data_IF_718518916543
#
_entry.id   IF_718518916543
#
_cell.length_a   1.000
_cell.length_b   1.000
_cell.length_c   1.000
_cell.angle_alpha   90.00
_cell.angle_beta   90.00
_cell.angle_gamma   90.00
#
_symmetry.space_group_name_H-M   'P 1'
#
loop_
_entity.id
_entity.type
_entity.pdbx_description
1 polymer ?
#
# COMPACT_ATOMS: atom_id res chain seq x y z
N UNK A 1 15.15 7.12 -5.07
CA UNK A 1 13.95 6.75 -4.92
C UNK A 1 13.84 5.31 -3.78
N UNK A 2 15.37 5.20 -3.88
CA UNK A 2 15.80 3.91 -3.02
C UNK A 2 16.46 4.06 -1.94
N UNK A 3 16.56 3.79 -0.55
CA UNK A 3 16.97 4.04 0.81
C UNK A 3 18.68 3.40 0.64
N UNK A 4 18.73 2.43 -0.28
CA UNK A 4 19.96 2.28 -1.15
C UNK A 4 20.79 2.62 -2.33
N UNK A 5 21.84 3.09 -2.59
CA UNK A 5 21.93 3.35 -3.79
C UNK A 5 22.11 2.16 -4.81
N UNK A 6 21.92 1.67 -6.03
CA UNK A 6 21.98 0.60 -6.58
C UNK A 6 23.55 1.06 -7.27
N UNK A 7 24.07 -0.43 -7.76
CA UNK A 7 25.27 0.01 -8.78
C UNK A 7 25.65 1.03 -9.76
N UNK A 8 24.40 0.99 -10.58
CA UNK A 8 24.20 1.72 -12.05
C UNK A 8 24.06 3.29 -11.40
N UNK A 9 23.22 3.64 -10.19
CA UNK A 9 23.23 4.86 -9.78
C UNK A 9 24.54 5.52 -8.80
N UNK A 10 25.54 4.64 -8.25
CA UNK A 10 26.40 4.75 -7.71
C UNK A 10 27.87 5.19 -9.15
N UNK A 11 27.38 4.34 -9.76
CA UNK A 11 28.47 4.68 -11.57
C UNK A 11 28.39 6.00 -11.59
N UNK A 12 27.09 6.33 -12.29
CA UNK A 12 26.74 7.43 -12.62
C UNK A 12 26.62 8.76 -11.65
N UNK A 13 26.50 8.47 -10.46
CA UNK A 13 26.94 9.71 -9.41
C UNK A 13 28.43 10.62 -9.69
N UNK A 14 29.58 9.53 -9.74
CA UNK A 14 30.50 9.75 -10.22
C UNK A 14 30.54 11.43 -10.86
N UNK A 15 30.13 11.85 -12.26
CA UNK A 15 30.19 12.20 -13.31
C UNK A 15 28.91 13.61 -12.91
N UNK A 16 27.78 12.98 -11.82
CA UNK A 16 26.59 14.00 -11.89
C UNK A 16 27.33 15.10 -10.93
N UNK A 17 26.94 16.24 -11.08
CA UNK A 17 26.99 17.48 -10.29
C UNK A 17 26.58 17.62 -8.94
N UNK A 18 25.05 17.21 -8.75
CA UNK A 18 24.75 17.04 -7.62
C UNK A 18 23.67 15.30 -7.70
N UNK A 19 23.25 14.60 -6.82
CA UNK A 19 22.90 13.44 -6.86
C UNK A 19 21.46 14.20 -5.36
N UNK A 20 19.74 13.76 -6.32
CA UNK A 20 18.88 14.00 -5.54
C UNK A 20 18.60 12.23 -4.79
N UNK A 21 18.90 12.73 -3.42
CA UNK A 21 18.27 11.45 -2.22
C UNK A 21 17.12 11.49 -2.19
N UNK A 22 16.51 10.67 -1.53
CA UNK A 22 15.04 10.59 -1.40
C UNK A 22 14.92 9.84 0.19
N UNK A 23 16.01 9.40 1.04
CA UNK A 23 16.71 9.29 2.22
C UNK A 23 17.91 9.75 2.75
N UNK A 24 17.98 9.85 3.98
CA UNK A 24 18.98 10.18 4.45
C UNK A 24 20.58 9.17 4.44
N UNK A 25 21.58 9.61 4.59
CA UNK A 25 22.51 7.97 4.71
C UNK A 25 22.68 7.54 3.38
N UNK A 26 22.19 8.07 2.26
CA UNK A 26 22.42 7.50 0.91
C UNK A 26 23.63 7.48 0.26
N UNK A 27 24.03 7.07 0.10
CA UNK A 27 25.61 6.70 0.03
C UNK A 27 25.86 6.75 -1.66
N UNK A 28 25.86 8.31 -1.72
CA UNK A 28 25.78 8.94 -2.89
C UNK A 28 26.74 10.18 -2.93
N UNK A 29 27.95 10.23 -3.96
CA UNK A 29 28.76 11.94 -3.78
C UNK A 29 27.60 12.84 -3.66
N UNK A 30 27.81 13.97 -3.27
CA UNK A 30 26.90 15.00 -3.48
C UNK A 30 25.80 14.95 -2.89
N UNK A 31 25.29 13.96 -2.40
CA UNK A 31 23.79 13.56 -1.86
C UNK A 31 22.87 15.28 -1.85
N UNK A 32 22.17 15.04 -2.17
CA UNK A 32 20.92 16.47 -1.52
C UNK A 32 19.97 15.95 -1.28
N UNK A 33 19.34 15.41 -0.05
CA UNK A 33 18.27 15.07 0.96
C UNK A 33 17.44 15.86 -0.37
N UNK A 34 16.09 15.32 -1.34
CA UNK A 34 14.65 16.06 -1.68
C UNK A 34 13.53 15.30 -1.71
N UNK A 35 13.90 14.52 -0.86
CA UNK A 35 12.44 13.32 -0.28
C UNK A 35 12.33 13.03 -2.14
N UNK A 36 11.09 11.97 -2.04
CA UNK A 36 10.65 11.09 -2.51
C UNK A 36 10.23 11.82 -3.86
N UNK A 37 10.07 12.32 -5.11
CA UNK A 37 8.90 12.88 -5.73
C UNK A 37 7.70 12.16 -5.85
N UNK A 38 6.91 12.51 -5.95
CA UNK A 38 5.41 11.89 -5.11
C UNK A 38 4.51 12.26 -6.72
N UNK A 39 3.65 11.61 -7.40
CA UNK A 39 3.12 12.36 -8.73
C UNK A 39 2.05 13.49 -8.20
N UNK A 40 1.51 14.08 -9.17
CA UNK A 40 0.31 15.66 -8.73
C UNK A 40 -0.72 15.30 -8.42
N UNK A 41 -0.94 14.01 -9.18
CA UNK A 41 -2.56 13.41 -8.69
C UNK A 41 -2.88 12.89 -7.10
N UNK A 42 -1.41 12.48 -6.82
CA UNK A 42 -2.01 12.03 -5.48
C UNK A 42 -1.68 13.17 -4.48
N UNK A 43 -0.95 14.70 -4.50
CA UNK A 43 -0.58 15.49 -3.94
C UNK A 43 -2.37 16.42 -4.15
N UNK A 44 -2.87 16.17 -5.04
CA UNK A 44 -4.23 16.71 -5.11
C UNK A 44 -5.08 15.45 -4.27
N UNK A 45 -5.34 14.19 -4.32
CA UNK A 45 -6.07 13.67 -3.75
C UNK A 45 -5.86 13.75 -2.24
N UNK A 46 -4.62 13.72 -1.94
CA UNK A 46 -4.63 14.12 -0.40
C UNK A 46 -5.48 15.20 0.43
N UNK A 47 -5.79 16.21 -0.59
CA UNK A 47 -6.42 16.97 -0.18
C UNK A 47 -8.23 16.96 -0.23
N UNK A 48 -8.73 15.81 -0.94
CA UNK A 48 -10.08 15.24 -0.87
C UNK A 48 -10.44 14.77 0.38
N UNK A 49 -11.50 14.74 1.33
CA UNK A 49 -12.06 14.26 2.05
C UNK A 49 -12.33 12.47 1.46
N UNK A 50 -12.18 11.96 2.84
CA UNK A 50 -12.65 10.58 2.79
C UNK A 50 -14.05 10.47 1.75
N UNK A 51 -15.17 11.22 2.12
CA UNK A 51 -16.37 10.92 1.57
C UNK A 51 -16.47 11.60 0.22
N UNK A 52 -15.74 12.73 0.00
CA UNK A 52 -15.79 13.09 -1.45
C UNK A 52 -14.99 11.64 -2.65
N UNK A 53 -13.65 11.38 -2.16
CA UNK A 53 -12.86 10.59 -2.85
C UNK A 53 -13.41 8.61 -2.79
N UNK A 54 -14.75 8.77 -1.54
CA UNK A 54 -15.58 7.42 -1.84
C UNK A 54 -16.60 7.14 -2.39
N UNK A 55 -16.91 8.79 -2.89
CA UNK A 55 -18.26 8.77 -3.64
C UNK A 55 -17.93 8.78 -5.53
N UNK A 56 -16.86 9.33 -5.87
CA UNK A 56 -15.73 9.26 -6.70
C UNK A 56 -15.70 7.67 -7.25
N UNK A 57 -15.42 6.83 -6.64
CA UNK A 57 -15.18 5.63 -6.66
C UNK A 57 -16.26 4.60 -6.81
N UNK A 58 -17.27 5.40 -6.05
CA UNK A 58 -18.66 4.51 -5.70
C UNK A 58 -18.67 3.62 -4.80
N UNK A 59 -17.68 3.57 -3.59
CA UNK A 59 -17.14 3.13 -2.21
C UNK A 59 -18.42 3.34 -1.04
N UNK A 60 -18.97 2.68 -0.37
CA UNK A 60 -19.56 3.11 0.47
C UNK A 60 -19.07 3.97 1.68
N UNK A 61 -19.78 4.51 2.25
CA UNK A 61 -19.54 5.80 3.21
C UNK A 61 -19.38 5.19 4.48
N UNK A 62 -20.27 4.62 4.90
CA UNK A 62 -20.33 3.81 6.13
C UNK A 62 -19.29 2.66 6.28
N UNK A 63 -18.49 1.93 5.90
CA UNK A 63 -17.93 1.25 5.93
C UNK A 63 -16.30 1.25 6.19
N UNK A 64 -16.15 0.55 6.67
CA UNK A 64 -14.32 0.90 6.74
C UNK A 64 -13.47 0.32 5.11
N UNK A 65 -12.70 1.17 4.77
CA UNK A 65 -12.31 0.59 3.24
C UNK A 65 -10.83 0.25 3.35
N UNK A 66 -10.80 -1.00 2.56
CA UNK A 66 -9.64 -1.58 2.87
C UNK A 66 -8.77 -1.69 1.18
N UNK A 67 -7.91 -0.71 1.03
CA UNK A 67 -7.27 -0.44 -0.25
C UNK A 67 -6.73 -1.55 -0.48
N UNK A 68 -6.43 -2.61 -1.62
CA UNK A 68 -5.46 -3.24 -1.94
C UNK A 68 -4.26 -3.19 -3.10
N UNK A 69 -3.64 -2.99 -2.89
CA UNK A 69 -2.66 -2.93 -4.43
C UNK A 69 -1.07 -2.85 -4.36
N UNK A 70 -0.19 -3.72 -5.47
CA UNK A 70 0.59 -3.85 -5.25
C UNK A 70 1.69 -3.66 -6.73
N UNK A 71 1.27 -2.12 -6.99
CA UNK A 71 2.54 -2.09 -8.62
C UNK A 71 1.39 -2.71 -9.45
N UNK A 72 1.99 -2.47 -10.60
CA UNK A 72 0.93 -2.18 -11.90
C UNK A 72 0.94 -3.32 -12.62
N UNK A 73 2.11 -4.70 -12.26
CA UNK A 73 2.14 -5.73 -12.56
C UNK A 73 1.20 -6.79 -11.27
N UNK A 74 0.76 -6.45 -10.22
CA UNK A 74 0.37 -6.92 -9.45
C UNK A 74 1.39 -7.79 -8.65
N UNK A 75 0.69 -8.68 -7.76
CA UNK A 75 1.30 -9.68 -6.30
C UNK A 75 0.51 -10.60 -6.37
N UNK A 76 1.14 -12.05 -6.67
CA UNK A 76 0.77 -13.19 -6.59
C UNK A 76 0.24 -13.31 -5.16
N UNK A 77 1.53 -13.20 -4.48
CA UNK A 77 1.33 -13.48 -3.07
C UNK A 77 -0.27 -12.77 -2.16
N UNK A 78 -0.06 -11.39 -2.84
CA UNK A 78 -0.73 -10.50 -1.83
C UNK A 78 -1.93 -10.72 -2.10
N UNK A 79 -2.46 -11.05 -3.96
CA UNK A 79 -3.65 -11.30 -4.32
C UNK A 79 -3.97 -12.66 -3.77
N UNK A 80 -3.29 -13.73 -3.22
CA UNK A 80 -3.72 -14.79 -2.64
C UNK A 80 -3.96 -14.99 -1.35
N UNK A 81 -3.90 -14.10 -0.63
CA UNK A 81 -3.41 -13.67 0.72
C UNK A 81 -4.88 -13.67 0.94
N UNK A 82 -5.09 -12.07 -0.02
CA UNK A 82 -6.48 -11.64 -0.05
C UNK A 82 -7.58 -12.29 -0.41
N UNK A 83 -7.77 -13.06 -1.31
CA UNK A 83 -9.05 -13.92 -2.00
C UNK A 83 -8.98 -14.99 -0.83
N UNK A 84 -8.21 -15.80 -0.67
CA UNK A 84 -8.02 -17.07 0.39
C UNK A 84 -8.53 -16.58 1.96
N UNK A 85 -8.27 -14.88 2.25
CA UNK A 85 -9.09 -14.56 3.21
C UNK A 85 -10.87 -14.03 3.60
N UNK A 86 -11.44 -13.70 2.07
CA UNK A 86 -12.42 -13.23 2.06
C UNK A 86 -13.42 -14.58 2.48
N UNK A 87 -13.66 -15.79 3.02
CA UNK A 87 -14.74 -16.12 2.96
C UNK A 87 -15.04 -16.56 4.73
N UNK A 88 -13.41 -15.87 5.28
CA UNK A 88 -13.61 -15.69 6.81
C UNK A 88 -14.09 -14.23 6.83
N UNK A 89 -14.34 -13.27 6.20
CA UNK A 89 -14.68 -11.83 6.12
C UNK A 89 -16.30 -11.75 5.17
N UNK A 90 -16.73 -13.00 5.12
CA UNK A 90 -17.55 -12.58 4.49
C UNK A 90 -18.73 -11.76 4.88
N UNK A 91 -19.31 -12.19 6.51
CA UNK A 91 -20.15 -11.92 7.17
C UNK A 91 -19.88 -9.96 7.83
N UNK A 92 -18.84 -9.61 7.50
CA UNK A 92 -18.50 -8.11 7.66
C UNK A 92 -19.39 -7.11 6.77
N UNK A 93 -19.98 -7.34 6.75
CA UNK A 93 -21.09 -5.45 6.90
C UNK A 93 -20.27 -4.50 6.79
N UNK A 94 -19.97 -4.53 7.74
CA UNK A 94 -19.09 -2.94 8.07
C UNK A 94 -17.21 -2.71 7.12
N UNK A 95 -16.79 -3.73 6.26
CA UNK A 95 -15.57 -3.78 5.74
C UNK A 95 -16.07 -3.81 4.24
N UNK A 96 -15.53 -2.97 3.18
CA UNK A 96 -15.13 -3.06 1.92
C UNK A 96 -13.76 -2.99 1.60
N UNK A 97 -13.69 -4.14 0.68
CA UNK A 97 -11.95 -4.19 -0.11
C UNK A 97 -12.53 -3.59 -1.41
N UNK A 98 -11.30 -2.85 -1.79
CA UNK A 98 -11.17 -2.63 -3.16
C UNK A 98 -10.08 -2.60 -3.77
N UNK A 99 -9.70 -3.97 -4.45
CA UNK A 99 -8.66 -5.30 -4.51
C UNK A 99 -8.11 -4.49 -6.13
N UNK A 100 -7.40 -3.47 -6.19
CA UNK A 100 -6.13 -3.89 -7.48
C UNK A 100 -5.11 -4.73 -7.64
N UNK A 101 -5.88 -5.87 -8.49
CA UNK A 101 -5.13 -7.13 -8.81
C UNK A 101 -3.49 -6.65 -9.68
N UNK A 102 -3.82 -5.77 -10.31
CA UNK A 102 -2.13 -5.82 -11.64
C UNK A 102 -2.52 -6.44 -12.73
N UNK A 103 -2.21 -5.62 -13.84
CA UNK A 103 -2.45 -6.54 -15.57
C UNK A 103 -2.16 -7.67 -14.98
N UNK A 104 -0.71 -8.12 -14.83
CA UNK A 104 -0.27 -9.59 -15.21
C UNK A 104 -1.25 -10.40 -14.57
N UNK A 105 -1.41 -10.21 -13.47
CA UNK A 105 -2.19 -11.19 -12.24
C UNK A 105 -3.69 -11.30 -12.39
N UNK A 106 -4.31 -10.15 -13.02
CA UNK A 106 -5.63 -10.22 -13.63
C UNK A 106 -6.10 -11.01 -14.94
N UNK A 107 -5.14 -11.70 -15.50
CA UNK A 107 -5.03 -12.17 -16.40
C UNK A 107 -5.13 -13.87 -16.21
N UNK A 108 -4.94 -13.94 -14.75
CA UNK A 108 -4.73 -15.43 -14.19
C UNK A 108 -5.96 -15.31 -13.27
N UNK A 109 -7.12 -14.35 -13.33
CA UNK A 109 -7.80 -14.57 -11.58
C UNK A 109 -8.91 -15.42 -11.92
N UNK A 110 -9.34 -16.25 -12.82
CA UNK A 110 -10.12 -17.08 -13.40
C UNK A 110 -9.39 -18.61 -12.55
N UNK A 111 -8.02 -18.76 -11.80
CA UNK A 111 -7.64 -19.50 -11.69
C UNK A 111 -8.38 -19.84 -10.10
N UNK A 112 -8.62 -20.68 -9.66
CA UNK A 112 -9.23 -21.64 -8.16
C UNK A 112 -8.72 -20.52 -7.25
N UNK A 113 -7.42 -20.19 -7.06
CA UNK A 113 -6.41 -19.10 -6.09
C UNK A 113 -6.80 -18.26 -5.84
N UNK A 114 -7.51 -17.65 -7.21
CA UNK A 114 -7.72 -15.77 -7.16
C UNK A 114 -9.22 -16.04 -7.80
N UNK A 115 -10.43 -17.38 -7.38
CA UNK A 115 -11.86 -16.98 -7.13
C UNK A 115 -12.09 -16.36 -6.37
N UNK A 116 -13.01 -15.79 -5.80
CA UNK A 116 -13.67 -15.26 -4.63
C UNK A 116 -14.99 -16.26 -4.45
N UNK A 117 -14.77 -16.61 -2.94
CA UNK A 117 -15.92 -17.18 -2.29
C UNK A 117 -17.40 -16.36 -2.95
N UNK A 118 -18.76 -17.22 -3.16
CA UNK A 118 -20.10 -16.12 -2.49
C UNK A 118 -19.63 -15.61 -1.97
N UNK A 119 -20.16 -14.39 -1.59
CA UNK A 119 -20.62 -13.04 -0.61
C UNK A 119 -21.68 -13.34 -0.33
N UNK A 120 -22.79 -12.81 1.04
CA UNK A 120 -23.91 -12.25 1.44
C UNK A 120 -23.89 -11.18 0.85
N UNK A 121 -24.91 -10.77 0.01
CA UNK A 121 -25.54 -9.21 -0.18
C UNK A 121 -25.19 -8.52 0.87
N UNK A 122 -25.39 -8.47 2.38
CA UNK A 122 -25.14 -7.50 3.49
C UNK A 122 -24.00 -7.67 4.51
N UNK A 123 -23.48 -8.67 3.65
CA UNK A 123 -21.87 -8.64 4.22
C UNK A 123 -20.84 -7.64 3.71
N UNK A 124 -19.15 -8.64 3.46
CA UNK A 124 -18.74 -7.70 3.02
C UNK A 124 -18.83 -7.44 1.62
N UNK A 125 -18.23 -6.15 1.37
CA UNK A 125 -18.30 -5.60 -0.13
C UNK A 125 -16.93 -5.63 -0.89
N UNK A 126 -16.81 -6.30 -1.79
CA UNK A 126 -15.70 -7.06 -2.68
C UNK A 126 -15.55 -6.53 -3.65
N UNK A 127 -14.58 -5.41 -3.99
CA UNK A 127 -14.18 -5.42 -5.89
C UNK A 127 -13.05 -5.36 -5.88
N UNK A 128 -13.16 -6.12 -7.35
CA UNK A 128 -11.84 -6.31 -7.73
C UNK A 128 -11.67 -5.44 -8.92
N UNK A 129 -10.52 -4.93 -9.37
CA UNK A 129 -10.07 -4.62 -10.37
C UNK A 129 -9.22 -4.95 -11.10
N UNK A 130 -8.73 -5.06 -12.36
CA UNK A 130 -7.57 -5.35 -12.95
C UNK A 130 -6.29 -3.59 -12.76
N UNK A 131 -6.79 -2.96 -12.63
CA UNK A 131 -5.76 -1.69 -12.77
C UNK A 131 -6.58 -0.14 -12.14
N UNK A 132 -5.92 0.92 -11.54
CA UNK A 132 -6.86 1.94 -11.30
C UNK A 132 -6.09 3.60 -11.90
N UNK A 133 -6.40 3.82 -12.51
CA UNK A 133 -6.50 5.31 -13.10
C UNK A 133 -5.76 6.29 -11.76
N UNK A 134 -7.29 5.93 -10.98
CA UNK A 134 -7.18 6.94 -10.17
C UNK A 134 -6.96 6.36 -8.73
N UNK A 135 -5.54 6.07 -8.36
CA UNK A 135 -4.95 5.44 -7.18
C UNK A 135 -5.12 6.39 -6.40
N UNK A 136 -4.80 7.56 -6.47
CA UNK A 136 -4.85 8.82 -5.72
C UNK A 136 -5.87 8.91 -5.01
N UNK A 137 -7.09 8.95 -5.31
CA UNK A 137 -8.60 9.01 -4.99
C UNK A 137 -8.86 7.74 -4.32
N UNK A 138 -8.13 5.89 -4.72
CA UNK A 138 -8.16 5.20 -3.89
C UNK A 138 -7.81 5.77 -2.13
N UNK A 139 -6.48 5.96 -2.74
CA UNK A 139 -5.41 6.36 -1.52
C UNK A 139 -6.31 7.24 -0.24
N UNK A 140 -6.59 8.12 -0.83
CA UNK A 140 -7.79 9.16 0.02
C UNK A 140 -9.42 8.84 0.53
N UNK A 141 -9.36 7.84 -0.16
CA UNK A 141 -10.98 6.81 0.18
C UNK A 141 -10.73 6.07 1.58
N UNK A 142 -9.34 5.67 1.59
CA UNK A 142 -9.11 4.28 2.37
C UNK A 142 -9.01 4.72 3.42
N UNK A 143 -8.91 3.53 4.33
CA UNK A 143 -8.78 4.10 6.16
C UNK A 143 -7.53 3.11 6.13
N UNK A 144 -7.39 2.33 5.25
CA UNK A 144 -6.33 0.97 5.71
C UNK A 144 -5.57 0.37 3.89
N UNK A 145 -4.24 0.68 4.10
CA UNK A 145 -3.66 -0.05 3.11
C UNK A 145 -3.07 -1.36 3.02
N UNK A 146 -3.14 -1.58 2.03
CA UNK A 146 -2.74 -3.34 1.81
C UNK A 146 -1.57 -3.39 0.55
N UNK A 147 -0.31 -3.29 0.63
CA UNK A 147 0.63 -3.20 -0.65
C UNK A 147 1.72 -3.50 -0.46
N UNK A 148 2.53 -3.68 -1.32
CA UNK A 148 4.15 -3.63 -1.77
C UNK A 148 4.82 -2.03 -0.88
N UNK A 149 5.84 -2.21 -0.52
CA UNK A 149 6.89 -1.44 -0.07
C UNK A 149 7.60 -0.44 -0.58
N UNK A 150 7.46 -0.74 -2.02
CA UNK A 150 7.96 0.35 -2.93
C UNK A 150 8.03 1.75 -2.29
N UNK A 151 9.33 2.24 -3.08
CA UNK A 151 9.37 3.63 -2.27
C UNK A 151 8.61 5.21 -3.23
N UNK A 152 8.18 4.94 -4.12
CA UNK A 152 6.98 5.40 -4.28
C UNK A 152 6.06 5.68 -3.73
N UNK A 153 5.51 4.17 -3.66
CA UNK A 153 4.47 4.04 -2.42
C UNK A 153 4.40 4.55 -1.20
N UNK A 154 5.60 4.14 -0.60
CA UNK A 154 5.43 4.92 1.00
C UNK A 154 5.52 6.02 0.63
N UNK A 155 5.77 6.35 0.18
CA UNK A 155 6.05 7.89 -0.10
C UNK A 155 4.40 8.80 -0.19
N UNK A 156 4.04 7.99 -1.21
CA UNK A 156 2.23 8.38 -1.80
C UNK A 156 1.37 8.34 -0.02
N UNK A 157 1.73 7.10 0.38
CA UNK A 157 1.13 6.83 1.84
C UNK A 157 1.11 7.51 2.81
N UNK A 158 2.43 8.17 2.72
CA UNK A 158 2.70 9.07 3.88
C UNK A 158 2.38 10.51 3.46
N UNK A 159 2.11 10.92 2.02
CA UNK A 159 1.29 12.44 1.77
C UNK A 159 0.01 11.96 1.86
N UNK A 160 -0.84 11.28 1.97
CA UNK A 160 -2.03 10.74 2.20
C UNK A 160 -2.17 10.91 3.55
N UNK A 161 -1.37 10.09 4.72
CA UNK A 161 -1.42 9.80 5.94
C UNK A 161 -2.38 8.93 5.88
N UNK A 162 -2.17 7.71 5.11
CA UNK A 162 -2.84 6.22 4.86
C UNK A 162 -2.22 5.09 5.81
N UNK A 163 -2.87 4.92 6.92
CA UNK A 163 -2.71 3.72 7.63
C UNK A 163 -2.03 2.37 6.97
N UNK A 164 -1.14 1.38 6.72
CA UNK A 164 -0.36 0.31 6.27
C UNK A 164 -0.24 -0.87 6.60
N UNK A 165 -0.52 -1.74 5.92
CA UNK A 165 0.26 -3.35 6.23
C UNK A 165 1.15 -3.33 5.07
N UNK A 166 2.32 -3.50 5.06
CA UNK A 166 3.73 -3.39 3.98
C UNK A 166 4.27 -4.61 3.69
N UNK A 167 4.08 -5.11 2.88
CA UNK A 167 4.55 -6.57 2.62
C UNK A 167 5.95 -6.92 1.43
N UNK A 168 7.10 -6.05 2.04
CA UNK A 168 8.68 -5.68 1.10
C UNK A 168 8.60 -7.08 -0.17
N UNK A 169 9.12 -6.85 -1.03
CA UNK A 169 9.57 -7.31 -2.30
C UNK A 169 10.98 -8.60 -1.90
N UNK A 170 10.72 -9.67 -1.99
CA UNK A 170 11.54 -10.33 -1.03
C UNK A 170 13.00 -10.06 -1.98
N UNK A 171 12.69 -10.45 -3.42
CA UNK A 171 13.90 -10.09 -4.66
C UNK A 171 14.60 -8.56 -4.74
N UNK A 172 14.52 -7.74 -4.00
CA UNK A 172 14.32 -6.11 -3.99
C UNK A 172 16.35 -6.40 -3.50
N UNK A 173 16.90 -5.91 -4.47
CA UNK A 173 18.30 -5.80 -4.00
C UNK A 173 18.67 -5.18 -3.07
N UNK A 174 19.80 -6.11 -2.30
CA UNK A 174 20.09 -5.68 -0.86
C UNK A 174 18.68 -4.97 -0.12
N UNK A 175 17.46 -5.43 -0.09
CA UNK A 175 16.49 -5.96 0.91
C UNK A 175 15.80 -4.70 1.12
N UNK A 176 16.05 -3.45 -0.01
CA UNK A 176 15.21 -1.94 -0.40
C UNK A 176 14.09 -1.50 0.20
N UNK A 177 13.10 -2.20 0.16
CA UNK A 177 11.71 -1.82 0.27
C UNK A 177 11.24 -2.52 2.09
N UNK A 178 12.55 -3.02 2.25
CA UNK A 178 12.31 -3.29 3.92
C UNK A 178 12.73 -1.89 4.67
N UNK A 179 14.15 -1.67 3.98
CA UNK A 179 14.80 -0.15 4.28
C UNK A 179 13.94 0.72 4.10
N UNK A 180 13.41 1.33 3.20
CA UNK A 180 11.90 1.90 2.67
C UNK A 180 10.76 2.10 3.51
N UNK A 181 10.38 0.98 4.08
CA UNK A 181 9.53 0.94 5.00
C UNK A 181 9.76 0.48 6.26
N UNK A 182 11.24 0.51 7.10
CA UNK A 182 11.27 1.34 8.28
C UNK A 182 10.91 2.08 9.21
N UNK A 183 11.22 3.52 8.40
CA UNK A 183 10.53 4.58 8.87
C UNK A 183 9.42 4.85 8.79
N UNK A 184 8.16 4.18 8.41
CA UNK A 184 6.64 4.18 8.35
C UNK A 184 6.37 3.37 9.50
N UNK A 185 7.21 1.95 9.28
CA UNK A 185 7.13 1.04 10.72
C UNK A 185 7.42 1.43 12.24
N UNK A 186 8.64 2.03 12.25
CA UNK A 186 8.96 2.45 13.32
C UNK A 186 8.52 3.48 14.14
N UNK A 187 8.14 4.73 13.54
CA UNK A 187 6.81 5.72 13.69
C UNK A 187 5.77 5.09 13.97
N UNK A 188 5.14 3.75 13.66
CA UNK A 188 3.96 3.37 14.09
C UNK A 188 2.56 3.81 13.11
N UNK A 189 3.27 4.14 11.70
CA UNK A 189 2.06 4.36 10.91
C UNK A 189 1.92 2.84 9.77
N UNK A 190 2.43 2.16 9.99
CA UNK A 190 2.54 0.50 9.01
C UNK A 190 2.92 -0.41 9.74
N UNK A 191 2.38 -1.35 9.80
CA UNK A 191 2.62 -3.01 10.26
C UNK A 191 3.51 -3.15 8.71
N UNK A 192 4.31 -4.51 9.21
CA UNK A 192 4.84 -5.09 8.57
C UNK A 192 5.03 -6.69 8.17
N UNK A 193 4.35 -6.89 7.41
CA UNK A 193 4.49 -8.88 7.31
C UNK A 193 5.58 -9.03 5.74
N UNK A 194 6.16 -10.07 5.99
CA UNK A 194 7.69 -10.26 5.18
C UNK A 194 6.26 -11.01 4.31
N UNK A 195 7.32 -11.49 3.15
CA UNK A 195 6.42 -11.63 1.83
C UNK A 195 6.38 -13.55 1.55
N UNK A 196 7.29 -13.89 2.41
CA UNK A 196 7.35 -15.52 2.95
C UNK A 196 6.14 -15.69 4.05
N UNK A 197 6.14 -15.05 5.17
CA UNK A 197 4.70 -15.29 6.16
C UNK A 197 3.98 -14.67 5.45
N UNK A 198 3.68 -13.96 4.38
CA UNK A 198 1.93 -13.90 4.00
C UNK A 198 1.54 -14.63 3.58
N UNK A 199 0.21 -15.52 4.46
CA UNK A 199 -1.04 -16.27 4.30
C UNK A 199 -1.97 -15.13 4.49
N UNK A 200 -3.06 -16.21 4.22
CA UNK A 200 -4.84 -15.48 4.73
C UNK A 200 -4.91 -15.36 6.04
N UNK A 201 -4.25 -16.45 6.97
CA UNK A 201 -4.21 -16.51 7.88
C UNK A 201 -3.23 -15.06 8.77
N UNK A 202 -1.86 -15.12 8.23
CA UNK A 202 -0.81 -13.89 8.77
C UNK A 202 -1.75 -12.81 8.33
N UNK A 203 -2.39 -12.52 7.61
CA UNK A 203 -3.09 -11.16 7.01
C UNK A 203 -4.24 -10.77 7.60
N UNK A 204 -5.31 -12.23 8.35
CA UNK A 204 -6.48 -11.38 9.19
C UNK A 204 -5.68 -10.99 10.27
N UNK A 205 -4.89 -11.65 10.73
CA UNK A 205 -4.17 -11.80 12.38
C UNK A 205 -3.46 -10.03 11.78
N UNK A 206 -3.50 -9.96 11.49
CA UNK A 206 -2.56 -8.24 11.13
C UNK A 206 -4.00 -7.19 10.80
N UNK A 207 -5.16 -7.76 10.12
CA UNK A 207 -5.82 -6.91 9.81
C UNK A 207 -7.57 -6.99 10.98
N UNK A 208 -7.44 -7.58 11.40
CA UNK A 208 -8.74 -7.80 12.05
C UNK A 208 -8.82 -6.97 13.12
N UNK A 209 -7.13 -6.38 14.32
CA UNK A 209 -7.34 -6.25 14.94
C UNK A 209 -7.58 -4.70 14.83
N UNK A 210 -7.23 -4.03 13.60
CA UNK A 210 -7.15 -2.88 12.89
C UNK A 210 -8.66 -2.43 12.20
N UNK A 211 -9.36 -3.66 12.00
CA UNK A 211 -10.86 -3.28 11.55
C UNK A 211 -11.99 -3.17 12.70
N UNK A 212 -11.86 -4.43 13.84
CA UNK A 212 -12.11 -4.27 15.00
C UNK A 212 -11.70 -3.27 16.15
N UNK A 213 -11.17 -2.60 15.81
CA UNK A 213 -11.03 -1.49 16.83
C UNK A 213 -10.55 -0.36 15.70
N UNK A 214 -11.33 0.42 14.89
CA UNK A 214 -11.20 1.14 13.87
C UNK A 214 -10.17 2.68 14.51
N UNK A 215 -9.89 2.73 16.00
CA UNK A 215 -9.56 4.19 16.81
C UNK A 215 -8.30 3.52 16.87
N UNK A 216 -7.79 2.54 16.55
CA UNK A 216 -5.99 2.46 16.20
C UNK A 216 -5.55 2.61 15.08
N UNK A 217 -6.54 3.09 14.41
CA UNK A 217 -6.11 3.58 12.81
C UNK A 217 -5.88 5.02 12.50
N UNK A 218 -6.10 5.80 13.73
CA UNK A 218 -6.15 7.28 14.05
C UNK A 218 -4.77 7.67 14.58
N UNK A 219 -4.05 7.31 15.30
CA UNK A 219 -2.34 7.87 15.70
C UNK A 219 -1.88 6.91 14.41
N UNK A 220 -2.25 5.88 13.95
CA UNK A 220 -1.44 5.51 12.44
C UNK A 220 -1.14 6.27 11.73
N UNK A 221 -2.45 7.10 11.22
CA UNK A 221 -2.66 7.95 10.50
C UNK A 221 -1.86 9.14 10.65
N UNK A 222 -1.82 9.96 11.45
CA UNK A 222 -1.20 10.74 12.43
C UNK A 222 0.44 11.12 12.19
N UNK A 223 0.64 9.84 12.36
CA UNK A 223 2.21 9.00 11.89
C UNK A 223 2.95 9.00 10.80
N UNK A 224 1.70 8.52 10.27
CA UNK A 224 2.15 8.53 8.85
C UNK A 224 2.37 9.97 8.08
N UNK A 225 1.94 10.61 8.18
CA UNK A 225 1.91 12.13 7.80
C UNK A 225 3.41 12.58 8.46
N UNK A 226 3.89 12.82 7.33
CA UNK A 226 5.19 13.95 7.50
C UNK A 226 4.72 14.92 8.25
N UNK A 227 5.60 15.47 9.59
CA UNK A 227 5.48 16.38 10.36
C UNK A 227 6.55 17.80 9.52
N UNK A 228 6.11 18.17 8.54
CA UNK A 228 6.75 19.69 7.75
C UNK A 228 7.48 20.21 8.99
#
# INVERSE_FOLDING_TARGET
QNALAGSASGLVARFATSCAAAFEGVDLPRAVLTGNPVRPEIIAAASLSKAEARARLGLPADRTVLAVFSGSLGSQRINTAVVGALGRLAGRGDLAIHHVFGRRDWALRDQPRFRPPPLPADGLSYRAVEYSDEIGDLLAAADLGLTRAGGSTVAELAIVGLPSILVPLPIATRDHQRAVAAGLVEAGGAALVTDSDLSSDRLLAELLPLIDEPERLLPMAAVARPQG
#
